data_IF_973948380495
#
_entry.id   IF_973948380495
#
_cell.length_a   1.000
_cell.length_b   1.000
_cell.length_c   1.000
_cell.angle_alpha   90.00
_cell.angle_beta   90.00
_cell.angle_gamma   90.00
#
_symmetry.space_group_name_H-M   'P 1'
#
loop_
_entity.id
_entity.type
_entity.pdbx_description
1 polymer ?
#
# COMPACT_ATOMS: atom_id res chain seq x y z
N UNK A 1 61.60 -19.89 12.95
CA UNK A 1 60.73 -21.34 13.84
C UNK A 1 59.26 -21.04 14.80
N UNK A 2 58.44 -21.48 14.44
CA UNK A 2 57.32 -21.08 14.73
C UNK A 2 56.15 -22.69 14.65
N UNK A 3 56.14 -23.14 15.78
CA UNK A 3 55.78 -24.59 15.99
C UNK A 3 54.08 -24.67 15.63
N UNK A 4 53.65 -25.55 15.14
CA UNK A 4 52.73 -26.19 15.03
C UNK A 4 51.80 -26.57 16.31
N UNK A 5 50.48 -26.11 16.00
CA UNK A 5 49.44 -27.14 16.73
C UNK A 5 48.44 -28.16 15.91
N UNK A 6 48.03 -29.84 16.01
CA UNK A 6 47.15 -29.98 15.68
C UNK A 6 46.27 -30.44 16.22
N UNK A 7 45.11 -29.76 16.32
CA UNK A 7 43.93 -30.03 17.33
C UNK A 7 42.68 -30.48 16.36
N UNK A 8 42.79 -31.79 16.55
CA UNK A 8 41.46 -32.73 16.49
C UNK A 8 40.07 -32.60 16.75
N UNK A 9 39.15 -32.02 16.16
CA UNK A 9 38.06 -32.11 16.97
C UNK A 9 36.97 -32.94 16.46
N UNK A 10 37.25 -34.62 16.92
CA UNK A 10 35.97 -35.68 16.40
C UNK A 10 34.63 -35.18 17.17
N UNK A 11 33.95 -34.58 17.06
CA UNK A 11 32.08 -34.78 17.35
C UNK A 11 31.48 -35.40 16.71
N UNK A 12 31.21 -36.62 16.87
CA UNK A 12 30.22 -37.91 16.75
C UNK A 12 28.95 -37.04 16.23
N UNK A 13 28.86 -37.55 15.06
CA UNK A 13 26.93 -37.16 14.43
C UNK A 13 26.21 -37.96 15.42
N UNK A 14 25.28 -37.48 16.27
CA UNK A 14 24.36 -38.34 16.62
C UNK A 14 23.32 -38.54 15.57
N UNK A 15 22.94 -39.54 14.86
CA UNK A 15 22.09 -40.15 13.84
C UNK A 15 20.34 -40.11 14.58
N UNK A 16 19.83 -38.93 14.44
CA UNK A 16 18.27 -38.58 15.04
C UNK A 16 17.55 -39.48 14.51
N UNK A 17 16.91 -39.93 15.32
CA UNK A 17 15.93 -41.43 14.46
C UNK A 17 14.69 -40.15 13.65
N UNK A 18 14.26 -40.55 12.46
CA UNK A 18 13.14 -39.85 12.29
C UNK A 18 11.90 -39.61 13.27
N UNK A 19 11.77 -38.97 13.40
CA UNK A 19 10.21 -38.83 14.11
C UNK A 19 8.85 -39.47 13.18
N UNK A 20 8.11 -39.96 13.72
CA UNK A 20 6.99 -40.15 13.09
C UNK A 20 5.81 -38.82 12.61
N UNK A 21 5.78 -38.70 11.49
CA UNK A 21 4.71 -37.87 10.93
C UNK A 21 3.65 -37.63 11.88
N UNK A 22 3.07 -36.43 12.75
CA UNK A 22 1.39 -36.59 13.12
C UNK A 22 0.59 -37.34 12.36
N UNK A 23 -0.27 -37.63 12.70
CA UNK A 23 -1.46 -38.68 11.79
C UNK A 23 -2.48 -36.69 12.12
N UNK A 24 -2.74 -36.58 11.26
CA UNK A 24 -3.74 -35.42 10.97
C UNK A 24 -5.44 -36.42 10.93
N UNK A 25 -5.95 -35.58 11.76
CA UNK A 25 -7.30 -35.54 11.98
C UNK A 25 -8.40 -34.88 10.83
N UNK A 26 -8.83 -35.91 9.33
CA UNK A 26 -9.05 -34.85 9.18
C UNK A 26 -10.72 -34.70 9.38
N UNK A 27 -10.95 -34.14 10.30
CA UNK A 27 -12.21 -33.82 10.55
C UNK A 27 -13.18 -33.36 9.69
N UNK A 28 -14.02 -33.82 9.44
CA UNK A 28 -15.26 -33.58 8.29
C UNK A 28 -15.51 -31.81 8.51
N UNK A 29 -15.00 -31.34 7.29
CA UNK A 29 -15.56 -30.00 6.74
C UNK A 29 -16.73 -30.20 6.42
N UNK A 30 -18.40 -29.25 6.97
CA UNK A 30 -19.39 -29.19 7.14
C UNK A 30 -19.31 -28.14 5.60
N UNK A 31 -20.10 -29.27 4.57
CA UNK A 31 -20.36 -28.37 3.32
C UNK A 31 -20.67 -26.41 3.38
N UNK A 32 -20.02 -25.47 3.02
CA UNK A 32 -20.22 -24.41 2.96
C UNK A 32 -21.06 -24.36 1.64
N UNK A 33 -22.33 -23.76 1.70
CA UNK A 33 -23.52 -23.83 0.68
C UNK A 33 -22.85 -22.51 0.38
N UNK A 34 -22.29 -22.89 -1.42
CA UNK A 34 -22.12 -21.98 -2.15
C UNK A 34 -23.24 -21.02 -2.34
N UNK A 35 -23.03 -19.75 -1.83
CA UNK A 35 -23.92 -18.50 -2.31
C UNK A 35 -24.62 -18.44 -3.64
N UNK A 36 -25.53 -18.80 -3.92
CA UNK A 36 -26.01 -18.69 -5.34
C UNK A 36 -25.92 -16.95 -5.78
N UNK A 37 -25.19 -16.89 -7.27
CA UNK A 37 -25.11 -15.40 -7.11
C UNK A 37 -26.28 -14.93 -7.18
N UNK A 38 -26.37 -13.09 -6.95
CA UNK A 38 -27.15 -12.74 -6.31
C UNK A 38 -27.33 -11.82 -7.64
N UNK A 39 -28.63 -12.41 -8.53
CA UNK A 39 -29.20 -11.67 -10.09
C UNK A 39 -29.73 -10.44 -9.55
N UNK A 40 -29.18 -9.38 -9.47
CA UNK A 40 -29.41 -8.21 -9.47
C UNK A 40 -30.85 -7.80 -10.15
N UNK A 41 -31.98 -8.03 -10.21
CA UNK A 41 -32.59 -7.51 -11.36
C UNK A 41 -32.68 -6.23 -11.95
N UNK A 42 -32.18 -5.88 -13.26
CA UNK A 42 -32.74 -5.20 -14.25
C UNK A 42 -33.72 -4.00 -13.85
N UNK A 43 -34.53 -4.35 -12.79
CA UNK A 43 -35.89 -3.14 -12.60
C UNK A 43 -35.00 -2.50 -11.13
N UNK A 44 -34.22 -3.41 -10.36
CA UNK A 44 -33.27 -2.93 -9.50
C UNK A 44 -32.46 -1.33 -9.38
N UNK A 45 -31.75 -2.12 -10.76
CA UNK A 45 -30.91 -1.11 -11.26
C UNK A 45 -31.82 0.56 -11.86
N UNK A 46 -33.09 0.00 -12.49
CA UNK A 46 -33.27 1.18 -12.86
C UNK A 46 -34.68 1.93 -12.04
N UNK A 47 -34.64 1.70 -11.06
CA UNK A 47 -35.37 2.21 -9.80
C UNK A 47 -34.19 2.86 -9.09
N UNK A 48 -32.67 2.87 -9.05
CA UNK A 48 -31.72 3.26 -8.57
C UNK A 48 -31.68 4.35 -9.35
N UNK A 49 -31.58 4.79 -10.88
CA UNK A 49 -31.56 5.95 -11.58
C UNK A 49 -32.70 6.74 -11.55
N UNK A 50 -33.98 6.19 -11.37
CA UNK A 50 -34.91 7.31 -11.52
C UNK A 50 -34.93 7.38 -10.19
N UNK A 51 -34.92 7.22 -9.07
CA UNK A 51 -34.77 8.04 -7.43
C UNK A 51 -34.14 9.44 -7.87
N UNK A 52 -34.74 10.07 -7.38
CA UNK A 52 -34.52 12.29 -6.76
C UNK A 52 -33.50 12.03 -6.39
N UNK A 53 -32.40 12.38 -6.71
CA UNK A 53 -30.73 12.65 -6.50
C UNK A 53 -31.29 13.23 -5.01
N UNK A 54 -30.62 12.68 -3.80
CA UNK A 54 -30.19 12.81 -2.49
C UNK A 54 -30.52 14.27 -2.33
N UNK A 55 -31.27 14.96 -1.38
CA UNK A 55 -31.29 16.20 -1.03
C UNK A 55 -29.83 16.16 -0.49
N UNK A 56 -29.13 17.67 -0.94
CA UNK A 56 -27.34 17.78 -0.43
C UNK A 56 -27.88 17.57 1.01
N UNK A 57 -26.66 17.51 1.46
CA UNK A 57 -26.79 17.13 3.15
C UNK A 57 -26.27 18.63 3.69
N UNK A 58 -26.71 19.19 4.16
CA UNK A 58 -26.25 20.47 4.92
C UNK A 58 -24.42 20.11 5.69
N UNK A 59 -23.81 21.19 4.98
CA UNK A 59 -22.49 20.87 5.50
C UNK A 59 -21.55 19.91 4.81
N UNK A 60 -21.43 18.53 4.20
CA UNK A 60 -21.30 17.87 3.22
C UNK A 60 -20.39 18.09 2.03
N UNK A 61 -20.62 19.38 1.26
CA UNK A 61 -20.20 20.13 0.51
C UNK A 61 -19.29 21.06 1.00
N UNK A 62 -18.07 21.33 1.70
CA UNK A 62 -17.64 22.37 2.37
C UNK A 62 -16.58 22.02 0.95
N UNK A 63 -16.64 22.55 -0.02
CA UNK A 63 -15.66 22.53 -1.03
C UNK A 63 -14.70 23.60 -0.73
N UNK A 64 -13.50 23.04 -0.19
CA UNK A 64 -12.79 23.46 0.05
C UNK A 64 -11.71 24.54 -0.80
N UNK A 65 -11.98 25.91 -0.68
CA UNK A 65 -11.81 26.83 -1.11
C UNK A 65 -9.87 27.25 -1.64
N UNK A 66 -9.84 26.90 -3.05
CA UNK A 66 -8.89 27.28 -3.30
C UNK A 66 -8.38 28.72 -2.72
N UNK A 67 -7.15 28.78 -1.79
CA UNK A 67 -6.54 30.05 -1.31
C UNK A 67 -6.42 30.73 -2.09
N UNK A 68 -6.83 31.91 -2.20
CA UNK A 68 -6.52 32.94 -3.02
C UNK A 68 -5.09 33.32 -3.16
N UNK A 69 -4.19 33.39 -4.19
CA UNK A 69 -2.88 33.36 -4.43
C UNK A 69 -2.03 32.30 -4.62
N UNK A 70 -2.47 31.01 -3.71
CA UNK A 70 -1.97 29.50 -3.98
C UNK A 70 -1.37 29.60 -5.44
N UNK A 71 -1.97 29.57 -6.62
CA UNK A 71 -1.62 29.36 -8.04
C UNK A 71 -0.26 30.25 -8.10
N UNK A 72 -0.45 31.25 -7.76
CA UNK A 72 0.62 32.42 -8.07
C UNK A 72 2.34 31.97 -7.41
N UNK A 73 1.55 31.52 -5.70
CA UNK A 73 2.66 31.06 -4.88
C UNK A 73 3.53 29.83 -5.23
N UNK A 74 2.74 28.94 -6.01
CA UNK A 74 3.01 27.10 -6.55
C UNK A 74 3.55 27.50 -7.78
N UNK A 75 3.28 28.80 -9.23
CA UNK A 75 3.69 28.85 -10.04
C UNK A 75 5.52 29.38 -9.61
N UNK A 76 5.60 30.22 -8.70
CA UNK A 76 6.38 30.67 -8.44
C UNK A 76 7.63 29.66 -8.12
N UNK A 77 7.15 28.78 -7.86
CA UNK A 77 8.33 27.78 -7.29
C UNK A 77 8.27 26.33 -7.77
N UNK A 78 7.79 26.20 -9.13
CA UNK A 78 7.76 25.38 -9.90
C UNK A 78 7.65 25.58 -11.87
N UNK A 79 8.29 24.89 -12.00
CA UNK A 79 9.16 25.28 -13.92
C UNK A 79 8.49 23.89 -14.71
N UNK A 80 7.68 24.50 -15.95
CA UNK A 80 7.38 23.52 -16.33
C UNK A 80 8.65 22.84 -17.42
N UNK A 81 8.72 21.59 -17.80
CA UNK A 81 9.26 20.77 -18.01
C UNK A 81 9.44 20.50 -19.89
N UNK A 82 8.64 20.93 -20.40
CA UNK A 82 8.22 20.39 -21.28
C UNK A 82 7.89 19.75 -22.52
N UNK A 83 7.62 18.53 -21.66
CA UNK A 83 7.44 17.08 -22.04
C UNK A 83 6.01 16.99 -21.30
N UNK A 84 4.88 18.18 -21.08
CA UNK A 84 3.83 18.38 -20.43
C UNK A 84 4.03 17.93 -18.73
N UNK A 85 5.16 17.77 -18.17
CA UNK A 85 5.31 17.42 -16.78
C UNK A 85 6.06 18.85 -16.25
N UNK A 86 5.90 19.21 -14.98
CA UNK A 86 6.30 20.37 -14.02
C UNK A 86 6.98 19.51 -12.69
N UNK A 87 8.61 20.63 -12.66
CA UNK A 87 8.96 19.99 -11.60
C UNK A 87 9.35 21.16 -10.58
N UNK A 88 9.63 20.68 -9.46
CA UNK A 88 9.58 22.02 -8.43
C UNK A 88 11.19 22.43 -8.36
N UNK A 89 11.34 23.30 -8.43
CA UNK A 89 12.36 24.44 -8.12
C UNK A 89 12.31 25.39 -6.65
N UNK A 90 11.63 24.79 -5.63
CA UNK A 90 11.56 25.22 -4.70
C UNK A 90 12.80 24.59 -3.30
N UNK A 91 12.11 24.81 -2.20
CA UNK A 91 12.78 23.22 -1.10
C UNK A 91 11.93 22.45 -0.95
N UNK A 92 13.37 21.52 -0.84
CA UNK A 92 12.52 19.60 -0.70
C UNK A 92 12.92 19.38 0.27
N UNK A 93 11.70 18.41 1.15
CA UNK A 93 12.07 17.37 2.27
C UNK A 93 13.34 16.48 1.99
N UNK A 94 14.07 15.91 3.44
CA UNK A 94 14.69 14.52 2.97
C UNK A 94 14.74 13.45 1.67
N UNK A 95 12.61 14.22 1.75
CA UNK A 95 12.02 12.21 0.65
C UNK A 95 11.93 13.14 -0.72
N UNK A 96 12.66 14.55 -0.97
CA UNK A 96 12.71 14.72 -2.22
C UNK A 96 11.54 15.72 -2.62
N UNK A 97 10.02 15.68 -1.80
CA UNK A 97 8.81 16.32 -2.21
C UNK A 97 9.28 17.37 -1.37
N UNK A 98 8.52 19.02 -2.77
CA UNK A 98 8.91 20.48 -2.41
C UNK A 98 7.57 20.64 -1.36
N UNK A 99 8.05 21.47 -0.48
CA UNK A 99 7.85 22.32 0.40
C UNK A 99 7.34 23.95 0.47
N UNK A 100 6.57 24.37 0.85
CA UNK A 100 6.77 25.71 0.92
C UNK A 100 5.28 26.33 2.01
N UNK A 101 5.59 27.09 2.66
CA UNK A 101 4.57 27.72 3.46
C UNK A 101 3.59 29.12 2.99
N UNK A 102 2.80 28.76 2.94
CA UNK A 102 1.63 29.94 2.12
C UNK A 102 0.51 30.41 3.07
N UNK A 103 0.51 31.79 2.93
CA UNK A 103 -0.98 32.45 4.06
C UNK A 103 -0.29 31.69 5.77
N UNK A 104 0.73 31.06 6.28
CA UNK A 104 0.62 30.59 7.34
C UNK A 104 0.45 29.22 7.42
N UNK A 105 0.26 28.49 6.15
CA UNK A 105 -0.40 27.05 6.04
C UNK A 105 1.17 26.68 5.07
N UNK A 106 1.23 25.50 5.98
CA UNK A 106 2.46 24.39 5.38
C UNK A 106 1.48 23.39 4.33
N UNK A 107 2.47 23.70 2.77
CA UNK A 107 2.09 22.72 1.76
C UNK A 107 3.36 22.48 1.24
N UNK A 108 3.00 20.66 0.72
CA UNK A 108 3.55 20.45 0.08
C UNK A 108 3.62 20.52 -1.81
N UNK A 109 4.42 20.79 -2.53
CA UNK A 109 3.96 21.28 -4.13
C UNK A 109 3.01 19.83 -4.69
N UNK A 110 2.79 18.76 -3.85
CA UNK A 110 1.81 17.81 -4.69
C UNK A 110 1.04 18.38 -4.51
N UNK A 111 0.01 18.27 -3.21
CA UNK A 111 -0.75 19.11 -2.46
C UNK A 111 -1.55 20.20 -2.45
N UNK A 112 -0.34 21.19 -2.79
CA UNK A 112 -1.07 22.56 -3.82
C UNK A 112 -1.56 22.00 -4.90
N UNK A 113 -0.58 21.23 -6.08
CA UNK A 113 -0.89 20.57 -7.20
C UNK A 113 -1.98 20.37 -7.35
N UNK A 114 -2.47 19.37 -6.32
CA UNK A 114 -3.85 18.82 -6.21
C UNK A 114 -4.63 19.78 -6.03
N UNK A 115 -4.99 20.72 -5.19
CA UNK A 115 -6.06 21.90 -4.54
C UNK A 115 -5.98 22.20 -5.58
N UNK A 116 -4.93 22.72 -6.59
CA UNK A 116 -5.53 23.91 -7.92
C UNK A 116 -6.00 23.29 -8.61
N UNK A 117 -5.91 21.59 -9.14
CA UNK A 117 -6.64 21.34 -10.13
C UNK A 117 -8.33 21.01 -9.44
N UNK A 118 -8.55 21.01 -8.69
CA UNK A 118 -9.43 19.98 -7.96
C UNK A 118 -10.19 20.67 -7.28
N UNK A 119 -10.16 21.76 -6.84
CA UNK A 119 -10.36 22.66 -5.42
C UNK A 119 -11.34 22.13 -4.35
N UNK A 120 -10.62 20.66 -3.79
CA UNK A 120 -10.89 19.96 -2.46
C UNK A 120 -9.73 19.67 -2.15
N UNK A 121 -9.65 19.84 -0.88
CA UNK A 121 -8.57 19.49 0.42
C UNK A 121 -8.70 17.23 -0.54
N UNK A 122 -7.01 17.46 -0.30
CA UNK A 122 -6.42 16.24 0.02
C UNK A 122 -6.67 14.99 0.85
N UNK A 123 -7.23 13.70 0.19
CA UNK A 123 -7.63 12.53 1.67
C UNK A 123 -6.37 11.93 1.63
N UNK A 124 -5.42 12.14 2.74
CA UNK A 124 -4.21 11.79 2.89
C UNK A 124 -3.10 11.86 2.08
N UNK A 125 -2.15 11.03 1.49
CA UNK A 125 -0.87 11.17 0.74
C UNK A 125 -1.33 11.43 -0.75
N UNK A 126 -1.10 12.86 -0.80
CA UNK A 126 -0.79 13.02 -2.59
C UNK A 126 0.81 12.81 -2.94
N UNK A 127 0.44 12.26 -4.27
CA UNK A 127 1.54 11.17 -4.97
C UNK A 127 1.40 11.79 -6.55
N UNK A 128 2.32 11.67 -6.95
CA UNK A 128 2.98 11.65 -8.76
C UNK A 128 2.06 10.10 -8.89
N UNK A 129 1.15 10.50 -10.24
CA UNK A 129 1.18 9.20 -10.93
C UNK A 129 1.73 9.06 -12.23
N UNK A 130 2.37 9.91 -12.55
CA UNK A 130 3.33 9.41 -13.53
C UNK A 130 4.65 9.24 -13.27
N UNK A 131 5.43 8.29 -14.20
CA UNK A 131 6.72 7.70 -13.71
C UNK A 131 7.43 8.72 -13.62
N UNK A 132 7.82 10.15 -14.23
CA UNK A 132 8.88 11.56 -13.55
C UNK A 132 8.86 11.44 -12.25
N UNK A 133 10.18 11.34 -11.60
CA UNK A 133 10.14 11.82 -10.52
C UNK A 133 10.07 13.01 -9.95
N UNK A 134 9.56 13.46 -8.87
CA UNK A 134 9.28 14.50 -8.67
C UNK A 134 8.08 15.91 -9.43
N UNK A 135 7.76 15.05 -10.28
CA UNK A 135 6.62 15.48 -11.09
C UNK A 135 5.32 16.34 -10.12
N UNK A 136 5.31 17.47 -10.62
CA UNK A 136 4.37 18.03 -9.22
C UNK A 136 3.69 18.83 -10.15
N UNK A 137 3.29 18.29 -11.31
CA UNK A 137 1.67 18.88 -12.55
C UNK A 137 0.96 18.64 -11.89
N UNK A 138 -0.30 19.66 -12.02
CA UNK A 138 -1.32 19.11 -11.21
C UNK A 138 -2.47 17.99 -12.08
N UNK A 139 -2.02 18.09 -13.36
CA UNK A 139 -2.39 16.95 -13.96
C UNK A 139 -1.74 15.34 -14.02
N UNK A 140 -0.52 15.72 -13.14
CA UNK A 140 0.19 13.96 -13.04
C UNK A 140 0.19 13.97 -11.23
N UNK A 141 -0.69 14.61 -9.90
CA UNK A 141 -0.91 14.13 -9.01
C UNK A 141 -2.38 13.45 -8.54
N UNK A 142 -1.89 12.54 -7.83
CA UNK A 142 -3.31 12.18 -6.79
C UNK A 142 -3.43 11.82 -5.24
N UNK A 143 -4.03 11.93 -4.98
CA UNK A 143 -4.49 11.82 -3.17
C UNK A 143 -4.46 10.12 -2.99
N UNK A 144 -4.75 9.98 -1.87
CA UNK A 144 -4.76 8.52 -1.53
C UNK A 144 -5.97 7.86 -1.92
N UNK A 145 -7.16 8.55 -1.65
CA UNK A 145 -8.45 8.19 -2.09
C UNK A 145 -8.89 7.64 -3.44
N UNK A 146 -8.59 8.92 -4.23
CA UNK A 146 -8.25 8.66 -5.36
C UNK A 146 -7.85 7.51 -6.08
N UNK A 147 -6.71 7.45 -5.80
CA UNK A 147 -5.49 5.92 -6.24
C UNK A 147 -6.39 4.97 -5.80
N UNK A 148 -6.53 4.89 -4.41
CA UNK A 148 -7.52 3.77 -4.10
C UNK A 148 -8.57 3.37 -4.63
N UNK A 149 -9.57 4.41 -5.26
CA UNK A 149 -10.83 3.59 -6.02
C UNK A 149 -10.11 3.36 -7.64
N UNK A 150 -9.23 4.14 -7.98
CA UNK A 150 -8.91 4.01 -9.54
C UNK A 150 -8.21 1.88 -9.36
N UNK A 151 -7.34 2.10 -8.48
CA UNK A 151 -6.89 0.71 -8.01
C UNK A 151 -8.05 -1.02 -8.33
N UNK A 152 -9.02 -0.25 -7.20
CA UNK A 152 -10.34 -1.19 -6.96
C UNK A 152 -11.23 -1.37 -8.28
N UNK A 153 -11.15 -0.38 -9.07
CA UNK A 153 -11.98 -0.05 -10.49
C UNK A 153 -10.75 -0.86 -11.68
N UNK A 154 -9.22 -0.85 -11.63
CA UNK A 154 -8.65 -1.75 -11.93
C UNK A 154 -9.06 -3.18 -11.82
N UNK A 155 -8.66 -3.31 -10.51
CA UNK A 155 -8.86 -5.16 -10.14
C UNK A 155 -10.35 -5.31 -10.89
N UNK A 156 -11.31 -4.60 -10.74
CA UNK A 156 -12.55 -5.55 -11.07
C UNK A 156 -12.69 -5.38 -12.25
N UNK A 157 -12.40 -4.72 -13.09
CA UNK A 157 -11.88 -4.89 -15.14
C UNK A 157 -10.86 -5.87 -15.28
N UNK A 158 -10.02 -5.68 -14.56
CA UNK A 158 -9.10 -7.43 -14.96
C UNK A 158 -9.19 -8.87 -14.24
N UNK A 159 -10.59 -8.76 -13.76
CA UNK A 159 -10.97 -9.67 -12.89
C UNK A 159 -9.96 -10.02 -12.02
N UNK A 160 -9.37 -9.62 -11.20
CA UNK A 160 -8.47 -10.18 -10.37
C UNK A 160 -9.61 -10.13 -8.69
N UNK A 161 -9.87 -11.33 -8.67
CA UNK A 161 -10.57 -11.81 -7.79
C UNK A 161 -9.36 -11.74 -6.29
N UNK A 162 -9.27 -11.31 -5.51
CA UNK A 162 -8.67 -11.25 -4.74
C UNK A 162 -9.28 -12.30 -3.51
N UNK A 163 -8.31 -13.19 -2.47
CA UNK A 163 -9.21 -14.08 -1.64
C UNK A 163 -9.46 -12.88 -0.72
N UNK A 164 -10.21 -12.52 -0.09
CA UNK A 164 -10.17 -11.98 0.86
C UNK A 164 -9.04 -11.68 2.35
N UNK A 165 -8.38 -10.86 2.51
CA UNK A 165 -7.20 -10.90 3.72
C UNK A 165 -8.18 -11.56 4.20
N UNK A 166 -7.65 -12.83 5.52
CA UNK A 166 -8.02 -13.28 6.27
C UNK A 166 -7.89 -13.10 7.76
N UNK A 167 -8.27 -11.76 8.02
CA UNK A 167 -7.67 -10.78 8.93
C UNK A 167 -9.06 -10.17 9.56
N UNK A 168 -9.32 -10.10 10.89
CA UNK A 168 -10.74 -9.90 11.65
C UNK A 168 -11.18 -8.22 11.68
N UNK A 169 -9.91 -7.62 10.81
CA UNK A 169 -10.48 -6.11 10.24
C UNK A 169 -11.20 -5.95 9.50
N UNK A 170 -11.77 -4.88 9.98
CA UNK A 170 -12.99 -4.03 8.60
C UNK A 170 -12.32 -4.13 7.77
N UNK A 171 -12.78 -4.61 6.52
CA UNK A 171 -12.12 -4.39 5.69
C UNK A 171 -12.66 -2.77 4.32
N UNK A 172 -14.03 -2.87 4.77
CA UNK A 172 -14.42 -1.57 4.31
C UNK A 172 -13.57 -0.44 4.93
N UNK A 173 -12.93 -0.19 6.26
CA UNK A 173 -12.24 0.80 6.85
C UNK A 173 -10.91 0.50 6.41
N UNK A 174 -10.42 -0.45 6.55
CA UNK A 174 -9.17 -0.78 6.34
C UNK A 174 -8.24 -1.54 5.25
N UNK A 175 -8.96 -2.06 4.27
CA UNK A 175 -9.04 -2.29 3.01
C UNK A 175 -8.34 -1.75 1.85
N UNK A 176 -7.39 -1.96 1.25
CA UNK A 176 -6.38 -0.85 0.11
C UNK A 176 -5.93 -2.13 -0.83
N UNK A 177 -5.81 -1.69 -1.96
CA UNK A 177 -5.07 -2.00 -2.89
C UNK A 177 -3.71 -1.53 -3.10
N UNK A 178 -3.10 -2.25 -3.36
CA UNK A 178 -1.51 -2.24 -3.98
C UNK A 178 -1.69 -2.10 -5.35
N UNK A 179 0.01 -1.63 -5.93
CA UNK A 179 0.01 -1.44 -7.11
C UNK A 179 -0.58 -1.95 -8.06
N UNK A 180 -0.33 -3.38 -7.88
CA UNK A 180 -0.46 -5.05 -8.07
C UNK A 180 -1.65 -5.28 -8.68
N UNK A 181 -2.96 -4.14 -7.97
CA UNK A 181 -4.02 -4.73 -8.20
C UNK A 181 -4.70 -5.73 -6.49
N UNK A 182 -3.77 -6.49 -6.20
CA UNK A 182 -3.36 -6.89 -4.80
C UNK A 182 -4.33 -6.15 -3.51
N UNK A 183 -5.69 -6.80 -2.88
CA UNK A 183 -6.21 -6.50 -1.56
C UNK A 183 -5.20 -6.40 -0.48
N UNK A 184 -5.64 -5.83 -0.11
CA UNK A 184 -4.70 -5.87 1.37
C UNK A 184 -5.29 -4.77 2.73
N UNK A 185 -4.96 -5.65 4.15
CA UNK A 185 -5.56 -4.44 4.87
C UNK A 185 -4.42 -3.71 5.44
N UNK A 186 -4.45 -2.58 5.87
CA UNK A 186 -3.65 -1.80 6.31
C UNK A 186 -3.32 -1.86 7.81
N UNK A 187 -4.23 -2.13 8.39
CA UNK A 187 -4.15 -2.72 9.44
C UNK A 187 -2.70 -3.27 9.91
N UNK A 188 -3.03 -4.80 9.27
CA UNK A 188 -2.45 -5.61 9.39
C UNK A 188 -0.44 -5.41 8.91
N UNK A 189 -0.84 -4.46 7.69
CA UNK A 189 0.54 -4.41 7.09
C UNK A 189 0.80 -3.21 8.00
N UNK A 190 0.79 -2.42 8.62
CA UNK A 190 0.90 -1.21 9.50
C UNK A 190 1.81 -2.28 11.13
N UNK A 191 3.28 -2.16 10.43
CA UNK A 191 3.75 -2.33 12.16
C UNK A 191 3.97 -2.03 13.29
N UNK A 192 3.34 -0.68 13.35
CA UNK A 192 2.98 0.02 14.16
C UNK A 192 1.36 -0.38 15.14
N UNK A 193 0.66 -0.88 14.29
CA UNK A 193 -0.35 -1.81 14.65
C UNK A 193 -0.36 -3.38 14.99
N UNK A 194 1.12 -4.04 14.31
CA UNK A 194 1.21 -5.54 14.96
C UNK A 194 1.73 -5.50 16.48
N UNK A 195 1.81 -4.98 17.62
CA UNK A 195 1.79 -4.97 18.64
C UNK A 195 -0.12 -5.78 18.62
N UNK A 196 0.57 -6.91 18.81
CA UNK A 196 -0.74 -8.33 19.73
C UNK A 196 -1.54 -8.75 18.59
N UNK A 197 -0.93 -9.18 17.06
CA UNK A 197 -2.19 -9.98 16.42
C UNK A 197 -1.58 -11.65 16.48
N UNK A 198 -2.72 -12.27 17.04
CA UNK A 198 -2.89 -13.53 17.13
C UNK A 198 -1.98 -14.69 15.89
N UNK A 199 -1.61 -13.92 14.74
CA UNK A 199 -1.55 -14.55 13.51
C UNK A 199 -0.11 -14.61 13.20
N UNK A 200 1.03 -14.01 14.15
CA UNK A 200 2.85 -14.15 13.63
C UNK A 200 2.80 -13.30 12.63
N UNK A 201 2.85 -11.72 12.50
CA UNK A 201 3.49 -11.13 12.31
C UNK A 201 4.92 -11.07 13.57
N UNK A 202 6.28 -10.58 12.71
CA UNK A 202 7.57 -11.06 14.01
C UNK A 202 7.42 -9.99 14.58
N UNK A 203 6.88 -9.39 14.70
CA UNK A 203 6.94 -7.88 16.28
C UNK A 203 6.01 -8.80 17.23
N UNK A 204 4.76 -9.59 17.12
CA UNK A 204 4.14 -10.15 18.25
C UNK A 204 4.69 -10.93 19.03
N UNK A 205 6.26 -11.88 19.07
CA UNK A 205 6.46 -12.90 20.22
C UNK A 205 6.27 -13.90 20.50
N UNK A 206 5.16 -14.88 19.18
CA UNK A 206 5.08 -15.92 18.82
C UNK A 206 5.93 -16.71 18.54
N UNK A 207 6.45 -17.44 18.95
CA UNK A 207 7.25 -18.30 18.18
C UNK A 207 7.42 -19.40 17.34
N UNK A 208 5.92 -19.70 17.12
CA UNK A 208 5.17 -20.70 15.90
C UNK A 208 5.23 -20.63 14.87
N UNK A 209 5.75 -19.33 14.52
CA UNK A 209 6.49 -19.06 12.54
C UNK A 209 7.38 -20.81 12.23
N UNK A 210 6.89 -21.79 11.52
CA UNK A 210 7.47 -22.71 11.29
C UNK A 210 8.60 -22.66 10.41
N UNK A 211 9.95 -22.93 11.17
CA UNK A 211 11.18 -23.10 11.14
C UNK A 211 11.20 -23.44 9.48
N UNK A 212 11.35 -22.60 8.30
CA UNK A 212 11.57 -23.18 7.24
C UNK A 212 13.16 -23.80 7.46
N UNK A 213 13.09 -25.08 6.40
CA UNK A 213 14.11 -25.79 7.26
C UNK A 213 15.67 -25.32 6.46
N UNK A 214 15.79 -24.21 5.77
CA UNK A 214 17.00 -23.40 5.77
C UNK A 214 17.29 -22.29 7.08
N UNK A 215 16.42 -22.09 7.90
CA UNK A 215 16.57 -21.23 9.22
C UNK A 215 15.92 -19.84 8.48
N UNK A 216 15.70 -18.90 10.16
CA UNK A 216 15.52 -17.58 9.68
C UNK A 216 16.01 -17.06 9.38
N UNK A 217 16.05 -16.23 8.22
CA UNK A 217 16.80 -15.46 7.03
C UNK A 217 17.98 -16.41 6.07
N UNK A 218 17.90 -17.31 5.48
CA UNK A 218 18.56 -17.72 4.14
C UNK A 218 18.56 -17.25 3.18
N UNK A 219 19.63 -16.14 2.55
CA UNK A 219 19.60 -15.40 1.65
C UNK A 219 18.47 -16.08 0.29
N UNK A 220 18.54 -17.28 -0.30
CA UNK A 220 17.65 -18.06 -0.97
C UNK A 220 16.15 -17.56 -1.12
N UNK A 221 15.45 -17.07 0.25
CA UNK A 221 14.01 -17.00 0.68
C UNK A 221 13.78 -15.58 1.47
N UNK A 222 14.76 -14.50 1.09
CA UNK A 222 14.34 -13.00 0.98
C UNK A 222 13.51 -12.77 -0.38
N UNK A 223 12.66 -12.43 -0.33
CA UNK A 223 11.76 -11.80 -1.40
C UNK A 223 12.67 -10.48 -2.34
N UNK A 224 13.69 -10.70 -2.60
CA UNK A 224 14.22 -9.64 -3.49
C UNK A 224 14.11 -8.59 -2.61
N UNK A 225 15.72 -8.32 -2.07
CA UNK A 225 16.36 -7.11 -1.91
C UNK A 225 16.90 -6.94 -3.79
N UNK A 226 16.14 -5.99 -4.27
CA UNK A 226 16.80 -5.14 -5.29
C UNK A 226 17.90 -4.93 -5.53
N UNK A 227 18.97 -6.24 -5.93
CA UNK A 227 20.87 -6.14 -5.85
C UNK A 227 20.60 -4.47 -6.29
N UNK A 228 21.48 -3.69 -6.15
CA UNK A 228 22.31 -2.71 -6.31
C UNK A 228 23.13 -2.92 -7.90
N UNK A 229 22.65 -2.29 -8.85
CA UNK A 229 23.06 -2.57 -10.54
C UNK A 229 24.64 -1.98 -10.38
N UNK A 230 25.44 -3.04 -10.07
CA UNK A 230 26.68 -2.77 -10.18
C UNK A 230 26.89 -2.85 -11.84
N UNK A 231 27.67 -1.40 -12.19
CA UNK A 231 28.35 -0.91 -13.58
C UNK A 231 29.63 -2.23 -13.26
N UNK A 232 30.21 -2.41 -14.59
CA UNK A 232 30.75 -3.63 -15.06
C UNK A 232 31.74 -2.41 -15.34
N UNK A 233 33.03 -2.44 -15.16
CA UNK A 233 33.81 -1.58 -15.37
C UNK A 233 34.90 -1.98 -16.81
#
# INVERSE_FOLDING_TARGET
>A
MAQGREGRDRRGVALRRPRAPPRRHHGKRGGHRVSTPVTVSLDHTRRLLDSPAPAPVPGQLAVAVVPDGLAEAFAARSRPAGDGHREWIGTTTASGAGRFRYRGTDYTAYQAAWLLRTGREPVGTVRPTCDRPRCCDPAHVDDQATRQRDRAALAAVVGMTHRAPSCEHDQAVHGRHRADGKRYCNACNNPAAARGCGHGNPACGRSDARPYPCGYRCEEHQPTRTLPYRTAP
#
